data_IF_274660915584
#
_entry.id   IF_274660915584
#
_cell.length_a   1.000
_cell.length_b   1.000
_cell.length_c   1.000
_cell.angle_alpha   90.00
_cell.angle_beta   90.00
_cell.angle_gamma   90.00
#
_symmetry.space_group_name_H-M   'P 1'
#
loop_
_entity.id
_entity.type
_entity.pdbx_description
1 polymer ?
#
# COMPACT_ATOMS: atom_id res chain seq x y z
N UNK A 1 -9.50 7.39 -13.02
CA UNK A 1 -8.06 6.91 -13.91
C UNK A 1 -6.36 7.59 -12.40
N UNK A 2 -5.78 6.22 -12.76
CA UNK A 2 -4.59 6.70 -11.61
C UNK A 2 -3.63 7.44 -12.55
N UNK A 3 -3.24 8.68 -12.17
CA UNK A 3 -2.19 9.54 -12.65
C UNK A 3 -1.05 9.60 -11.98
N UNK A 4 0.21 9.20 -12.37
CA UNK A 4 1.53 9.07 -12.03
C UNK A 4 2.26 10.21 -12.33
N UNK A 5 2.94 10.96 -11.80
CA UNK A 5 4.06 11.80 -12.31
C UNK A 5 5.00 12.19 -11.38
N UNK A 6 6.33 13.10 -11.67
CA UNK A 6 7.28 13.21 -11.43
C UNK A 6 7.13 14.60 -10.49
N UNK A 7 8.11 14.36 -9.11
CA UNK A 7 7.95 15.89 -8.45
C UNK A 7 8.36 16.78 -9.50
N UNK A 8 9.05 16.95 -10.27
CA UNK A 8 9.63 18.40 -11.31
C UNK A 8 8.16 18.42 -11.89
N UNK A 9 7.70 18.10 -12.78
CA UNK A 9 6.14 17.89 -13.68
C UNK A 9 5.28 18.58 -12.18
N UNK A 10 5.36 17.96 -11.27
CA UNK A 10 4.21 18.21 -10.61
C UNK A 10 4.48 19.46 -10.17
N UNK A 11 5.43 20.35 -9.37
CA UNK A 11 5.74 21.34 -9.52
C UNK A 11 5.21 22.10 -10.10
N UNK A 12 4.98 22.07 -11.65
CA UNK A 12 5.43 23.02 -13.08
C UNK A 12 3.51 22.96 -13.08
N UNK A 13 2.98 21.50 -12.75
CA UNK A 13 0.99 21.80 -12.96
C UNK A 13 0.49 21.63 -11.67
N UNK A 14 0.88 22.22 -10.38
CA UNK A 14 0.35 22.33 -9.28
C UNK A 14 -1.05 22.31 -9.28
N UNK A 15 -1.05 23.70 -9.93
CA UNK A 15 -2.05 24.37 -9.85
C UNK A 15 -3.47 22.96 -10.81
N UNK A 16 -3.48 22.83 -11.92
CA UNK A 16 -3.87 21.70 -12.62
C UNK A 16 -4.29 20.40 -11.52
N UNK A 17 -3.10 20.05 -11.45
CA UNK A 17 -3.47 18.55 -10.43
C UNK A 17 -4.26 19.01 -9.06
N UNK A 18 -4.32 19.91 -8.57
CA UNK A 18 -5.62 20.46 -7.42
C UNK A 18 -6.62 20.46 -7.91
N UNK A 19 -7.22 21.18 -9.26
CA UNK A 19 -8.27 20.65 -10.00
C UNK A 19 -8.43 19.49 -10.18
N UNK A 20 -7.40 18.73 -10.80
CA UNK A 20 -8.34 17.05 -10.73
C UNK A 20 -8.47 16.50 -9.15
N UNK A 21 -7.55 17.04 -8.48
CA UNK A 21 -8.06 16.34 -7.06
C UNK A 21 -9.08 16.54 -6.68
N UNK A 22 -9.48 18.03 -6.47
CA UNK A 22 -10.92 18.29 -6.11
C UNK A 22 -12.08 17.58 -6.90
N UNK A 23 -12.06 17.67 -8.20
CA UNK A 23 -12.66 16.08 -9.32
C UNK A 23 -12.87 15.03 -8.65
N UNK A 24 -12.05 14.73 -7.44
CA UNK A 24 -12.01 13.41 -7.24
C UNK A 24 -11.01 12.64 -7.83
N UNK A 25 -10.25 12.78 -8.75
CA UNK A 25 -8.99 11.77 -9.32
C UNK A 25 -8.33 11.67 -8.57
N UNK A 26 -7.69 10.58 -8.11
CA UNK A 26 -6.25 10.06 -7.67
C UNK A 26 -5.27 10.52 -8.62
N UNK A 27 -4.20 11.02 -8.00
CA UNK A 27 -3.28 11.70 -8.35
C UNK A 27 -1.80 11.28 -7.46
N UNK A 28 -1.11 10.90 -8.39
CA UNK A 28 0.12 10.18 -7.68
C UNK A 28 1.58 11.30 -8.02
N UNK A 29 2.31 11.53 -7.01
CA UNK A 29 3.49 12.41 -6.97
C UNK A 29 4.20 11.32 -6.83
N UNK A 30 5.63 10.89 -7.74
CA UNK A 30 6.68 10.17 -7.72
C UNK A 30 7.72 10.54 -7.54
N UNK A 31 8.72 10.26 -6.85
CA UNK A 31 10.26 10.67 -6.18
C UNK A 31 11.22 9.77 -6.56
N UNK A 32 11.87 10.13 -7.91
CA UNK A 32 13.13 9.08 -8.00
C UNK A 32 12.35 7.41 -8.19
N UNK A 33 11.50 7.92 -9.15
CA UNK A 33 10.28 6.40 -9.87
C UNK A 33 9.83 5.99 -9.23
N UNK A 34 9.55 6.40 -7.52
CA UNK A 34 8.81 5.65 -6.39
C UNK A 34 7.42 6.75 -5.89
N UNK A 35 6.64 6.04 -5.91
CA UNK A 35 5.15 6.98 -5.60
C UNK A 35 5.61 7.37 -4.10
N UNK A 36 5.58 8.72 -4.07
CA UNK A 36 5.43 9.27 -2.76
C UNK A 36 4.55 10.01 -1.62
N UNK A 37 3.75 10.12 -2.80
CA UNK A 37 2.45 11.08 -1.48
C UNK A 37 1.64 10.93 -2.80
N UNK A 38 0.14 10.85 -2.64
CA UNK A 38 -1.08 10.83 -3.15
C UNK A 38 -1.56 12.42 -2.93
N UNK A 39 -2.04 13.42 -3.88
CA UNK A 39 -3.15 14.07 -3.77
C UNK A 39 -4.67 13.57 -3.25
N UNK A 40 -5.26 14.10 -2.79
CA UNK A 40 -6.83 14.22 -2.81
C UNK A 40 -7.39 15.87 -2.40
N UNK A 41 -8.89 15.73 -2.30
CA UNK A 41 -9.34 16.84 -1.96
C UNK A 41 -9.30 17.15 -0.77
N UNK A 42 -9.16 18.27 0.30
CA UNK A 42 -9.39 18.36 1.33
C UNK A 42 -10.69 18.22 2.00
N UNK A 43 -11.97 17.99 1.39
CA UNK A 43 -12.83 18.20 2.00
C UNK A 43 -13.60 16.24 1.13
N UNK A 44 -12.64 16.10 0.50
CA UNK A 44 -13.76 15.03 -0.36
C UNK A 44 -13.67 13.85 0.48
N UNK A 45 -14.12 12.53 0.32
CA UNK A 45 -14.53 11.26 0.92
C UNK A 45 -13.11 10.74 1.52
N UNK A 46 -12.70 10.57 2.77
CA UNK A 46 -11.72 10.30 3.28
C UNK A 46 -11.61 8.68 3.18
N UNK A 47 -10.64 8.40 2.46
CA UNK A 47 -10.51 7.20 1.70
C UNK A 47 -9.44 6.16 3.30
N UNK A 48 -9.00 7.30 3.53
CA UNK A 48 -7.96 6.97 4.78
C UNK A 48 -8.95 6.58 6.09
N UNK A 49 -9.72 6.72 6.62
CA UNK A 49 -10.62 6.22 7.35
C UNK A 49 -11.45 5.16 6.64
N UNK A 50 -10.91 4.03 7.46
CA UNK A 50 -12.62 2.57 7.22
C UNK A 50 -13.51 3.38 7.72
N UNK A 51 -14.39 3.27 6.71
CA UNK A 51 -15.95 3.57 6.91
C UNK A 51 -16.16 2.47 8.15
N UNK A 52 -16.77 3.08 8.94
CA UNK A 52 -17.36 1.78 9.74
C UNK A 52 -19.07 1.67 8.79
N UNK A 53 -19.58 2.37 8.22
CA UNK A 53 -20.52 1.90 7.41
C UNK A 53 -20.75 0.82 6.54
N UNK A 54 -19.60 0.24 6.18
CA UNK A 54 -19.28 -1.09 5.64
C UNK A 54 -19.04 -2.45 6.12
N UNK A 55 -19.17 -1.82 7.57
CA UNK A 55 -19.32 -3.29 8.51
C UNK A 55 -20.50 -4.19 8.37
N UNK A 56 -21.73 -3.42 7.90
CA UNK A 56 -23.17 -3.78 7.97
C UNK A 56 -23.45 -4.75 7.23
N UNK A 57 -22.88 -5.01 6.50
CA UNK A 57 -23.43 -5.85 4.94
C UNK A 57 -22.98 -7.29 4.96
N UNK A 58 -22.03 -7.41 4.99
CA UNK A 58 -20.97 -8.88 5.12
C UNK A 58 -20.63 -9.23 6.26
N UNK A 59 -19.75 -8.56 7.47
CA UNK A 59 -19.68 -9.14 8.56
C UNK A 59 -20.40 -8.23 9.52
N UNK A 60 -21.62 -8.24 9.92
CA UNK A 60 -22.19 -8.07 10.29
C UNK A 60 -22.60 -9.32 11.52
N UNK A 61 -22.29 -10.51 10.76
CA UNK A 61 -22.60 -11.64 12.10
C UNK A 61 -21.48 -11.56 12.39
N UNK A 62 -20.51 -11.33 12.06
CA UNK A 62 -19.08 -11.43 13.19
C UNK A 62 -18.96 -10.34 14.95
N UNK A 63 -20.42 -10.21 15.00
CA UNK A 63 -20.62 -9.20 16.41
C UNK A 63 -19.46 -7.76 15.97
N UNK A 64 -19.95 -7.05 17.02
CA UNK A 64 -19.65 -5.57 17.28
C UNK A 64 -17.98 -6.46 17.78
N UNK A 65 -16.65 -5.74 17.54
CA UNK A 65 -15.24 -6.17 18.15
C UNK A 65 -15.47 -6.08 19.74
N UNK A 66 -14.97 -6.59 20.18
CA UNK A 66 -15.45 -6.62 21.46
C UNK A 66 -14.26 -5.72 22.14
N UNK A 67 -14.45 -4.76 22.49
CA UNK A 67 -13.20 -3.94 24.05
C UNK A 67 -12.13 -3.96 24.01
N UNK A 68 -12.21 -5.35 24.80
CA UNK A 68 -11.08 -6.25 24.80
C UNK A 68 -10.22 -6.80 24.05
N UNK A 69 -10.48 -6.70 22.68
CA UNK A 69 -9.76 -7.48 21.65
C UNK A 69 -8.63 -6.56 21.43
N UNK A 70 -8.79 -5.06 21.60
CA UNK A 70 -7.99 -4.60 21.28
C UNK A 70 -6.92 -3.80 22.59
N UNK A 71 -6.92 -4.77 23.32
CA UNK A 71 -5.73 -4.25 24.10
C UNK A 71 -4.34 -3.71 23.67
N UNK A 72 -4.28 -2.92 24.33
CA UNK A 72 -2.93 -1.72 23.81
C UNK A 72 -1.53 -2.61 23.71
N UNK A 73 -1.38 -3.54 24.40
CA UNK A 73 -0.21 -4.43 24.91
C UNK A 73 0.17 -5.03 23.46
N UNK A 74 -1.01 -5.61 23.47
CA UNK A 74 -1.17 -6.49 21.16
C UNK A 74 -0.61 -5.75 20.33
N UNK A 75 -0.74 -4.26 20.18
CA UNK A 75 -0.52 -3.42 19.26
C UNK A 75 0.51 -3.22 19.56
N UNK A 76 1.41 -2.64 20.73
CA UNK A 76 2.87 -2.45 21.17
C UNK A 76 4.02 -3.78 21.02
N UNK A 77 3.14 -4.98 21.48
CA UNK A 77 4.37 -6.29 21.02
C UNK A 77 4.27 -6.08 19.89
N UNK A 78 2.91 -6.04 18.91
CA UNK A 78 3.66 -6.02 17.40
C UNK A 78 4.36 -5.37 16.45
N UNK A 79 3.77 -3.82 17.08
CA UNK A 79 4.46 -2.56 17.00
C UNK A 79 6.46 -2.35 17.27
N UNK A 80 6.51 -3.24 18.13
CA UNK A 80 8.03 -3.09 18.77
C UNK A 80 8.71 -3.90 17.32
N UNK A 81 9.53 -3.44 17.54
CA UNK A 81 11.19 -3.59 16.66
C UNK A 81 11.54 -5.27 16.31
N UNK A 82 10.70 -5.94 16.09
CA UNK A 82 11.19 -7.25 15.77
C UNK A 82 9.94 -8.24 15.34
N UNK A 83 8.82 -7.96 14.66
CA UNK A 83 7.92 -8.25 13.93
C UNK A 83 8.54 -8.99 12.64
N UNK A 84 9.79 -8.83 12.04
CA UNK A 84 10.23 -9.17 10.57
C UNK A 84 11.69 -10.90 11.09
N UNK A 85 11.56 -11.15 11.95
CA UNK A 85 12.35 -12.43 11.97
C UNK A 85 11.80 -13.38 12.01
N UNK A 86 10.48 -13.41 12.01
CA UNK A 86 9.74 -15.12 11.94
C UNK A 86 9.88 -15.29 10.36
N UNK A 87 10.00 -14.69 9.22
CA UNK A 87 10.14 -15.14 7.86
C UNK A 87 11.03 -15.89 7.70
N UNK A 88 11.43 -17.31 7.75
CA UNK A 88 12.52 -18.41 7.11
C UNK A 88 12.53 -18.27 5.51
N UNK A 89 13.23 -17.26 5.33
CA UNK A 89 13.48 -17.75 3.60
C UNK A 89 13.86 -19.32 3.53
N UNK A 90 13.00 -19.34 2.54
CA UNK A 90 13.16 -21.07 2.42
C UNK A 90 14.42 -21.72 2.03
N UNK A 91 14.87 -22.80 3.34
CA UNK A 91 16.53 -23.17 3.26
C UNK A 91 16.84 -23.45 1.84
N UNK A 92 17.78 -22.77 1.13
CA UNK A 92 18.53 -22.69 0.19
C UNK A 92 18.84 -24.11 0.01
N UNK A 93 17.69 -25.27 -0.11
CA UNK A 93 18.83 -26.77 -0.31
C UNK A 93 19.00 -26.67 -2.18
N UNK A 94 20.81 -27.03 -1.93
CA UNK A 94 21.01 -27.46 -3.60
C UNK A 94 21.58 -27.28 -4.10
N UNK A 95 22.73 -26.17 -4.26
CA UNK A 95 24.07 -26.46 -5.20
C UNK A 95 24.03 -27.97 -5.74
N UNK A 96 24.06 -27.84 -6.75
CA UNK A 96 24.13 -29.12 -7.74
C UNK A 96 23.70 -28.63 -9.65
N UNK A 97 24.86 -27.91 -10.04
CA UNK A 97 25.96 -28.22 -11.07
C UNK A 97 25.22 -29.20 -12.14
N UNK A 98 24.98 -28.23 -13.32
CA UNK A 98 25.41 -28.26 -14.64
C UNK A 98 25.12 -27.81 -15.50
N UNK A 99 25.59 -27.13 -16.12
CA UNK A 99 26.35 -26.70 -17.23
C UNK A 99 25.53 -27.66 -18.29
N UNK A 100 24.46 -26.62 -19.18
CA UNK A 100 24.39 -26.95 -20.58
C UNK A 100 23.95 -25.87 -21.41
N UNK A 101 24.61 -25.15 -22.06
CA UNK A 101 24.03 -24.13 -23.01
C UNK A 101 22.92 -24.37 -24.13
N UNK A 102 21.83 -23.42 -24.09
CA UNK A 102 20.52 -23.75 -25.23
C UNK A 102 21.32 -23.45 -26.14
N UNK A 103 21.60 -24.13 -27.27
CA UNK A 103 21.24 -23.71 -28.89
C UNK A 103 19.60 -23.03 -29.29
N UNK A 104 19.79 -22.87 -29.78
CA UNK A 104 18.65 -21.74 -30.56
C UNK A 104 18.73 -22.10 -32.31
N UNK A 105 18.87 -22.88 -32.43
CA UNK A 105 17.96 -23.49 -33.75
C UNK A 105 17.55 -24.82 -34.67
N UNK A 106 16.45 -24.72 -35.11
CA UNK A 106 15.35 -25.37 -35.50
C UNK A 106 14.44 -24.48 -36.29
#
# INVERSE_FOLDING_TARGET
MKTVMNVAEAKAKLSELIERAERGEAVFIARKGKEAVRLLAANGPDLTKPSRANLFGTLAHLGPIPEDALEPELFDAWSSEQAITGFEPAKQMGVAEASKPFDPKG
#
